data_IF_350978181447
#
_entry.id   IF_350978181447
#
_cell.length_a   1.000
_cell.length_b   1.000
_cell.length_c   1.000
_cell.angle_alpha   90.00
_cell.angle_beta   90.00
_cell.angle_gamma   90.00
#
_symmetry.space_group_name_H-M   'P 1'
#
loop_
_entity.id
_entity.type
_entity.pdbx_description
1 polymer ?
#
# COMPACT_ATOMS: atom_id res chain seq x y z
N UNK A 1 6.65 -14.23 2.12
CA UNK A 1 6.30 -12.66 1.33
C UNK A 1 6.94 -12.45 0.18
N UNK A 2 8.50 -12.98 -0.09
CA UNK A 2 9.65 -12.70 -1.26
C UNK A 2 9.08 -13.69 -2.36
N UNK A 3 8.43 -14.34 -2.15
CA UNK A 3 8.01 -15.59 -3.16
C UNK A 3 6.57 -15.10 -3.86
N UNK A 4 6.13 -13.83 -4.03
CA UNK A 4 4.73 -13.23 -3.99
C UNK A 4 5.15 -13.17 -5.97
N UNK A 5 3.90 -13.88 -6.38
CA UNK A 5 3.91 -13.28 -8.00
C UNK A 5 3.39 -12.13 -8.09
N UNK A 6 4.58 -11.23 -8.70
CA UNK A 6 4.58 -9.69 -9.07
C UNK A 6 3.67 -9.44 -10.16
N UNK A 7 3.21 -9.83 -11.10
CA UNK A 7 2.38 -10.00 -11.96
C UNK A 7 1.05 -10.15 -11.74
N UNK A 8 0.51 -11.47 -10.53
CA UNK A 8 -0.41 -10.85 -10.10
C UNK A 8 -0.91 -9.92 -9.09
N UNK A 9 0.12 -10.10 -8.41
CA UNK A 9 0.26 -8.42 -7.22
C UNK A 9 -0.02 -7.29 -8.09
N UNK A 10 -0.09 -6.86 -9.22
CA UNK A 10 -0.36 -5.97 -10.31
C UNK A 10 -1.45 -5.75 -10.21
N UNK A 11 -1.59 -6.55 -10.95
CA UNK A 11 -3.27 -7.02 -11.27
C UNK A 11 -3.98 -6.63 -10.35
N UNK A 12 -4.29 -7.63 -9.08
CA UNK A 12 -4.92 -7.35 -8.09
C UNK A 12 -4.97 -5.46 -7.47
N UNK A 13 -3.65 -5.34 -7.53
CA UNK A 13 -3.52 -3.64 -7.12
C UNK A 13 -4.21 -2.42 -7.96
N UNK A 14 -3.67 -2.66 -9.36
CA UNK A 14 -4.53 -1.99 -10.34
C UNK A 14 -5.75 -1.97 -10.12
N UNK A 15 -6.67 -2.70 -10.18
CA UNK A 15 -7.85 -3.19 -10.06
C UNK A 15 -8.35 -2.85 -8.43
N UNK A 16 -8.08 -2.32 -7.28
CA UNK A 16 -8.23 -1.93 -6.39
C UNK A 16 -8.55 -0.68 -6.22
N UNK A 17 -10.02 -0.10 -5.65
CA UNK A 17 -10.50 1.19 -5.42
C UNK A 17 -10.00 1.53 -4.38
N UNK A 18 -9.52 1.02 -3.62
CA UNK A 18 -9.80 1.55 -1.86
C UNK A 18 -8.24 1.93 -1.63
N UNK A 19 -7.84 3.08 -1.96
CA UNK A 19 -6.37 4.05 -1.36
C UNK A 19 -5.86 3.30 -0.06
N UNK A 20 -6.08 2.97 0.94
CA UNK A 20 -6.22 2.31 2.03
C UNK A 20 -5.28 1.09 1.84
N UNK A 21 -5.79 0.25 0.98
CA UNK A 21 -5.17 -1.56 0.89
C UNK A 21 -4.19 -1.16 0.19
N UNK A 22 -3.87 -0.61 -0.87
CA UNK A 22 -2.45 -0.24 -1.64
C UNK A 22 -1.94 0.45 -1.14
N UNK A 23 -2.08 1.36 0.14
CA UNK A 23 -0.83 1.70 0.57
C UNK A 23 -0.56 1.13 2.37
N UNK A 24 -1.78 0.49 2.21
CA UNK A 24 -0.79 -0.49 3.25
C UNK A 24 0.04 -2.04 2.95
N UNK A 25 -0.25 -2.27 1.34
CA UNK A 25 0.94 -2.99 0.56
C UNK A 25 2.13 -2.05 1.11
N UNK A 26 2.12 -1.12 0.19
CA UNK A 26 3.14 -0.60 -0.10
C UNK A 26 4.09 0.10 1.29
N UNK A 27 3.16 0.03 2.16
CA UNK A 27 3.86 0.07 3.79
C UNK A 27 4.58 -1.60 4.38
N UNK A 28 3.84 -1.95 4.25
CA UNK A 28 4.32 -3.07 4.41
C UNK A 28 5.75 -3.87 3.45
N UNK A 29 5.52 -3.49 2.19
CA UNK A 29 6.61 -3.87 1.16
C UNK A 29 8.11 -3.11 1.37
N UNK A 30 7.93 -1.88 1.94
CA UNK A 30 8.82 -1.12 2.31
C UNK A 30 9.37 -1.55 3.63
N UNK A 31 8.54 -1.29 4.60
CA UNK A 31 8.98 -2.25 5.89
C UNK A 31 10.13 -3.54 5.99
N UNK A 32 9.47 -4.53 5.30
CA UNK A 32 9.89 -5.69 5.08
C UNK A 32 11.04 -6.13 3.66
N UNK A 33 11.06 -4.95 3.01
CA UNK A 33 12.14 -4.69 1.75
C UNK A 33 11.66 -5.83 0.91
N UNK A 34 10.44 -5.77 0.69
CA UNK A 34 9.79 -6.88 -0.38
C UNK A 34 10.09 -6.02 -1.81
N UNK A 35 10.87 -6.87 -2.50
CA UNK A 35 11.09 -7.43 -3.81
C UNK A 35 10.05 -6.07 -4.68
N UNK A 36 8.63 -6.45 -4.72
CA UNK A 36 7.22 -5.80 -5.05
C UNK A 36 7.12 -4.59 -4.16
N UNK A 37 7.60 -4.39 -3.55
CA UNK A 37 7.04 -2.62 -2.94
C UNK A 37 7.59 -1.51 -3.84
N UNK A 38 8.14 -1.31 -4.95
CA UNK A 38 8.11 -0.16 -5.84
C UNK A 38 6.68 -0.46 -6.49
N UNK A 39 6.21 -1.88 -6.76
CA UNK A 39 5.49 -1.87 -7.63
C UNK A 39 3.78 -1.29 -7.33
N UNK A 40 4.09 -1.48 -5.60
CA UNK A 40 3.28 -0.95 -4.87
C UNK A 40 3.09 0.32 -4.55
N UNK A 41 3.87 1.65 -4.73
CA UNK A 41 4.60 2.55 -4.27
C UNK A 41 3.54 2.87 -5.29
N UNK A 42 3.74 2.78 -6.79
CA UNK A 42 3.43 3.23 -8.19
C UNK A 42 2.00 2.87 -8.24
N UNK A 43 1.42 2.12 -7.91
CA UNK A 43 -0.08 1.84 -7.70
C UNK A 43 -0.55 2.81 -6.27
N UNK A 44 -0.24 2.80 -5.44
CA UNK A 44 -0.36 4.08 -4.52
C UNK A 44 -0.07 5.76 -5.15
N UNK A 45 0.56 5.76 -5.83
CA UNK A 45 0.18 7.15 -6.32
C UNK A 45 -0.86 7.61 -6.96
N UNK A 46 -0.61 6.06 -8.05
CA UNK A 46 -1.76 6.42 -9.20
C UNK A 46 -2.98 6.97 -8.61
N UNK A 47 -3.57 5.75 -7.49
CA UNK A 47 -4.83 6.36 -6.66
C UNK A 47 -5.15 7.71 -5.87
N UNK A 48 -4.03 8.38 -5.61
CA UNK A 48 -4.00 9.98 -4.77
C UNK A 48 -2.48 10.04 -4.34
N UNK A 49 -1.52 10.30 -5.66
CA UNK A 49 -0.36 10.72 -4.90
C UNK A 49 -0.22 11.67 -3.25
N UNK A 50 0.96 11.27 -2.67
CA UNK A 50 1.38 12.72 -2.11
C UNK A 50 0.42 12.70 -0.67
N UNK A 51 -0.97 12.70 -0.48
CA UNK A 51 -1.60 13.18 0.91
C UNK A 51 -1.45 12.34 1.49
N UNK A 52 -1.25 12.11 3.11
CA UNK A 52 -1.29 11.25 4.33
C UNK A 52 -2.61 10.61 4.01
N UNK A 53 -2.66 9.37 4.53
CA UNK A 53 -4.21 8.58 5.00
C UNK A 53 -3.89 8.19 5.90
N UNK A 54 -4.82 8.58 7.15
CA UNK A 54 -5.03 8.44 8.95
C UNK A 54 -6.24 7.88 8.89
N UNK A 55 -6.70 6.69 9.77
CA UNK A 55 -7.37 6.37 10.71
C UNK A 55 -7.20 6.11 11.97
N UNK A 56 -8.65 6.08 12.54
CA UNK A 56 -8.32 6.20 14.26
C UNK A 56 -9.67 4.85 14.91
N UNK A 57 -9.22 4.28 14.98
CA UNK A 57 -10.09 2.83 15.74
C UNK A 57 -10.99 3.77 16.95
N UNK A 58 -12.32 2.72 17.21
CA UNK A 58 -13.03 3.25 18.48
C UNK A 58 -11.88 3.01 19.53
N UNK A 59 -11.28 2.35 19.82
CA UNK A 59 -10.04 1.89 20.88
C UNK A 59 -9.18 2.85 20.71
N UNK A 60 -9.14 3.98 20.05
CA UNK A 60 -8.06 4.61 20.12
C UNK A 60 -6.99 4.85 19.13
N UNK A 61 -6.66 3.50 19.08
CA UNK A 61 -5.09 3.25 17.96
C UNK A 61 -5.70 3.57 16.05
N UNK A 62 -3.88 3.89 16.70
CA UNK A 62 -3.95 5.34 15.01
C UNK A 62 -3.02 4.62 13.72
N UNK A 63 -3.58 4.41 13.11
CA UNK A 63 -3.18 3.42 11.82
C UNK A 63 -2.82 4.93 10.98
N UNK A 64 -1.39 5.30 10.55
CA UNK A 64 -0.74 6.37 9.55
C UNK A 64 -0.07 5.96 8.54
N UNK A 65 -0.79 5.94 7.62
CA UNK A 65 -0.11 5.45 5.91
C UNK A 65 0.23 6.44 5.13
N UNK A 66 1.43 6.84 5.14
CA UNK A 66 2.10 7.54 4.43
C UNK A 66 1.98 7.58 3.02
N UNK A 67 1.93 8.74 2.64
CA UNK A 67 1.71 8.74 0.66
C UNK A 67 3.57 7.91 0.01
N UNK A 68 2.82 7.93 -0.94
CA UNK A 68 4.27 7.57 -1.70
C UNK A 68 4.53 8.67 -2.11
#
# INVERSE_FOLDING_TARGET
LHSLRSDVLETLLAHTKRIKVVRLAQALGAEFELPWAPLAARQSQRLGGGKRWIAVSSSGERLDLKGA
#
